data_IF_915833824167
#
_entry.id   IF_915833824167
#
_cell.length_a   1.000
_cell.length_b   1.000
_cell.length_c   1.000
_cell.angle_alpha   90.00
_cell.angle_beta   90.00
_cell.angle_gamma   90.00
#
_symmetry.space_group_name_H-M   'P 1'
#
loop_
_entity.id
_entity.type
_entity.pdbx_description
1 polymer ?
#
# COMPACT_ATOMS: atom_id res chain seq x y z
N UNK A 1 -20.12 -54.20 18.10
CA UNK A 1 -19.58 -53.30 19.00
C UNK A 1 -18.08 -52.88 18.58
N UNK A 2 -17.56 -53.84 17.98
CA UNK A 2 -15.59 -53.67 17.75
C UNK A 2 -15.70 -52.32 16.81
N UNK A 3 -16.10 -52.64 15.95
CA UNK A 3 -15.98 -51.56 14.63
C UNK A 3 -16.48 -49.55 14.98
N UNK A 4 -16.78 -49.53 16.36
CA UNK A 4 -16.80 -48.39 16.97
C UNK A 4 -15.65 -48.14 17.89
N UNK A 5 -15.02 -48.25 18.53
CA UNK A 5 -13.96 -48.98 18.94
C UNK A 5 -13.01 -48.29 18.20
N UNK A 6 -12.27 -48.95 17.14
CA UNK A 6 -11.68 -48.67 16.11
C UNK A 6 -11.49 -47.47 15.43
N UNK A 7 -13.07 -47.26 15.15
CA UNK A 7 -13.04 -45.66 14.34
C UNK A 7 -13.05 -44.79 15.68
N UNK A 8 -12.77 -44.57 17.18
CA UNK A 8 -12.65 -43.73 18.11
C UNK A 8 -11.26 -43.39 18.58
N UNK A 9 -10.41 -45.06 18.25
CA UNK A 9 -9.21 -45.41 18.12
C UNK A 9 -7.98 -44.24 17.47
N UNK A 10 -8.74 -44.50 16.00
CA UNK A 10 -7.93 -43.94 14.99
C UNK A 10 -8.44 -42.20 15.00
N UNK A 11 -9.72 -41.95 14.77
CA UNK A 11 -9.35 -40.12 15.29
C UNK A 11 -8.53 -39.81 16.06
N UNK A 12 -8.59 -40.47 17.68
CA UNK A 12 -7.81 -40.12 18.81
C UNK A 12 -6.10 -39.94 18.64
N UNK A 13 -5.68 -41.17 17.36
CA UNK A 13 -4.29 -41.07 16.91
C UNK A 13 -4.54 -39.99 15.72
N UNK A 14 -5.05 -39.63 14.95
CA UNK A 14 -5.24 -38.43 14.32
C UNK A 14 -4.95 -37.31 15.32
N UNK A 15 -5.71 -36.62 15.92
CA UNK A 15 -5.58 -35.76 17.25
C UNK A 15 -4.16 -35.75 17.53
N UNK A 16 -3.79 -37.22 18.34
CA UNK A 16 -2.43 -37.18 18.96
C UNK A 16 -1.37 -36.58 17.79
N UNK A 17 -1.32 -37.23 16.23
CA UNK A 17 -0.29 -36.89 15.23
C UNK A 17 -0.66 -35.41 15.19
N UNK A 18 -1.82 -34.85 14.73
CA UNK A 18 -1.79 -33.47 14.81
C UNK A 18 -1.28 -32.40 16.18
N UNK A 19 -1.50 -33.02 17.09
CA UNK A 19 -0.62 -32.57 18.37
C UNK A 19 0.63 -32.31 18.47
N UNK A 20 1.18 -33.34 18.22
CA UNK A 20 2.60 -33.75 18.04
C UNK A 20 3.00 -33.26 16.75
N UNK A 21 2.85 -32.96 15.69
CA UNK A 21 3.22 -31.87 14.79
C UNK A 21 3.31 -30.63 15.18
N UNK A 22 2.16 -30.24 15.65
CA UNK A 22 2.18 -28.59 15.95
C UNK A 22 2.93 -28.46 17.02
N UNK A 23 3.36 -28.97 17.93
CA UNK A 23 4.53 -28.85 18.70
C UNK A 23 5.95 -28.74 18.31
N UNK A 24 5.98 -29.87 17.49
CA UNK A 24 7.50 -29.75 16.86
C UNK A 24 7.73 -28.45 15.42
N UNK A 25 6.62 -28.03 15.01
CA UNK A 25 6.23 -26.90 14.11
C UNK A 25 7.18 -25.42 15.38
N UNK A 26 5.95 -25.72 16.21
CA UNK A 26 6.68 -24.83 17.19
C UNK A 26 7.83 -24.45 18.06
N UNK A 27 8.34 -25.90 17.79
CA UNK A 27 9.88 -25.78 18.72
C UNK A 27 11.02 -25.04 17.40
N UNK A 28 10.63 -25.43 16.68
CA UNK A 28 11.74 -25.09 15.36
C UNK A 28 11.39 -23.61 15.55
N UNK A 29 9.76 -22.54 15.45
CA UNK A 29 9.86 -21.57 14.96
C UNK A 29 10.84 -20.23 15.92
N UNK A 30 11.16 -21.25 17.43
CA UNK A 30 11.20 -20.54 17.97
C UNK A 30 12.84 -20.00 18.57
N UNK A 31 13.74 -20.62 17.64
CA UNK A 31 15.32 -20.37 17.19
C UNK A 31 15.63 -19.37 16.37
N UNK A 32 14.35 -18.95 15.35
CA UNK A 32 15.01 -17.91 14.73
C UNK A 32 14.79 -16.37 14.88
N UNK A 33 14.59 -16.02 16.25
CA UNK A 33 14.17 -14.62 16.48
C UNK A 33 14.88 -14.06 17.44
N UNK A 34 16.35 -13.92 17.04
CA UNK A 34 17.65 -13.37 17.84
C UNK A 34 16.91 -11.87 17.13
N UNK A 35 17.15 -10.25 17.93
CA UNK A 35 16.84 -9.35 17.67
C UNK A 35 18.01 -8.73 17.52
N UNK A 36 18.59 -8.51 16.44
CA UNK A 36 19.81 -7.42 16.43
C UNK A 36 19.66 -6.21 16.49
N UNK A 37 20.24 -5.42 17.69
CA UNK A 37 20.31 -3.99 17.91
C UNK A 37 20.41 -3.10 16.36
N UNK A 38 19.46 -2.64 15.59
CA UNK A 38 19.98 -1.60 14.38
C UNK A 38 19.62 -0.58 15.30
N UNK A 39 20.62 0.32 15.19
CA UNK A 39 21.08 1.72 15.40
C UNK A 39 19.67 2.58 14.73
N UNK A 40 19.12 3.69 16.10
CA UNK A 40 17.82 4.10 15.38
C UNK A 40 19.25 5.64 14.25
N UNK A 41 18.62 5.43 12.82
CA UNK A 41 18.98 6.73 11.90
C UNK A 41 17.58 7.15 11.58
N UNK A 42 17.08 8.14 12.35
CA UNK A 42 15.59 8.71 12.33
C UNK A 42 15.81 9.21 10.76
N UNK A 43 15.19 8.28 10.14
CA UNK A 43 15.13 8.45 8.51
C UNK A 43 13.44 9.06 8.67
N UNK A 44 13.57 10.59 8.53
CA UNK A 44 12.79 10.95 7.97
C UNK A 44 12.15 10.18 7.09
N UNK A 45 11.09 9.19 6.34
CA UNK A 45 10.75 8.54 5.47
C UNK A 45 10.08 9.71 4.77
N UNK A 46 10.27 10.35 4.20
CA UNK A 46 9.44 11.16 2.79
C UNK A 46 8.67 10.60 2.04
N UNK A 47 7.79 10.37 2.57
CA UNK A 47 6.61 8.87 2.09
C UNK A 47 6.58 9.21 0.39
N UNK A 48 6.79 8.23 -0.18
CA UNK A 48 6.78 8.50 -1.38
C UNK A 48 5.59 9.27 -2.06
N UNK A 49 5.45 10.22 -3.23
CA UNK A 49 4.55 10.55 -3.64
C UNK A 49 2.96 9.96 -4.16
N UNK A 50 3.73 8.40 -4.66
CA UNK A 50 2.21 7.81 -4.59
C UNK A 50 1.98 7.31 -3.21
N UNK A 51 2.58 6.94 -1.71
CA UNK A 51 2.01 6.53 -1.03
C UNK A 51 0.95 7.40 -0.17
N UNK A 52 1.60 9.19 -0.43
CA UNK A 52 0.71 10.07 -0.26
C UNK A 52 -0.89 10.14 -1.14
N UNK A 53 -0.64 10.08 -2.15
CA UNK A 53 -1.84 9.76 -3.17
C UNK A 53 -2.30 8.46 -2.36
N UNK A 54 -2.36 7.67 -2.51
CA UNK A 54 -3.17 6.42 -2.03
C UNK A 54 -3.45 6.82 -0.77
N UNK A 55 -3.05 6.90 0.47
CA UNK A 55 -3.83 7.41 1.56
C UNK A 55 -4.82 8.67 1.00
N UNK A 56 -4.51 9.61 0.40
CA UNK A 56 -6.04 10.50 0.10
C UNK A 56 -6.80 9.89 -0.38
N UNK A 57 -6.45 9.27 -1.42
CA UNK A 57 -7.80 8.26 -2.03
C UNK A 57 -8.41 7.64 -1.09
N UNK A 58 -8.03 6.88 -0.21
CA UNK A 58 -8.46 6.12 0.87
C UNK A 58 -9.61 6.97 1.70
N UNK A 59 -9.01 8.45 2.26
CA UNK A 59 -9.95 8.83 2.86
C UNK A 59 -11.42 10.00 1.87
N UNK A 60 -10.48 10.31 0.54
CA UNK A 60 -11.82 10.31 -0.55
C UNK A 60 -13.02 9.32 -0.34
N UNK A 61 -12.25 8.12 -0.68
CA UNK A 61 -13.57 7.10 -0.73
C UNK A 61 -14.33 7.15 0.37
N UNK A 62 -13.90 7.25 1.79
CA UNK A 62 -14.49 6.76 3.06
C UNK A 62 -15.26 7.92 3.02
N UNK A 63 -14.96 9.41 2.95
CA UNK A 63 -15.54 10.73 3.30
C UNK A 63 -16.83 10.67 2.21
N UNK A 64 -16.87 10.05 1.20
CA UNK A 64 -17.92 9.67 0.10
C UNK A 64 -18.70 8.15 0.62
N UNK A 65 -18.50 8.05 1.60
CA UNK A 65 -19.04 6.25 1.93
C UNK A 65 -19.08 5.28 0.87
N UNK A 66 -18.00 5.27 -0.20
CA UNK A 66 -18.12 4.38 -1.19
C UNK A 66 -17.91 3.03 -0.69
N UNK A 67 -18.53 1.90 -1.08
CA UNK A 67 -18.56 0.64 -0.88
C UNK A 67 -18.33 -0.13 -2.17
N UNK A 68 -17.88 -1.43 -1.57
CA UNK A 68 -17.89 -2.86 -2.96
C UNK A 68 -17.34 -2.53 -4.22
N UNK A 69 -18.18 -2.39 -5.23
CA UNK A 69 -17.59 -2.20 -6.86
C UNK A 69 -17.09 -0.44 -6.72
N UNK A 70 -18.26 0.09 -6.26
CA UNK A 70 -18.24 1.39 -6.17
C UNK A 70 -16.79 2.20 -5.60
N UNK A 71 -16.27 2.02 -4.72
CA UNK A 71 -15.14 2.11 -3.81
C UNK A 71 -13.78 1.94 -4.80
N UNK A 72 -13.76 0.43 -5.69
CA UNK A 72 -13.24 -0.34 -6.26
C UNK A 72 -12.29 0.91 -7.76
N UNK A 73 -13.76 0.75 -8.17
CA UNK A 73 -13.99 2.01 -9.38
C UNK A 73 -13.03 3.66 -9.00
N UNK A 74 -13.69 4.33 -7.71
CA UNK A 74 -12.54 5.04 -7.25
C UNK A 74 -11.68 5.52 -7.05
N UNK A 75 -11.02 4.01 -6.18
CA UNK A 75 -9.69 3.46 -6.37
C UNK A 75 -8.82 4.06 -7.70
N UNK A 76 -9.09 2.95 -8.32
CA UNK A 76 -8.45 3.06 -9.92
C UNK A 76 -8.82 4.04 -10.42
N UNK A 77 -9.53 5.16 -10.64
CA UNK A 77 -9.74 6.42 -10.64
C UNK A 77 -9.40 7.65 -10.64
N UNK A 78 -8.55 7.23 -9.16
CA UNK A 78 -8.10 7.84 -8.15
C UNK A 78 -6.63 8.14 -7.95
N UNK A 79 -5.99 6.37 -8.18
CA UNK A 79 -4.93 6.38 -8.46
C UNK A 79 -4.03 6.24 -9.98
N UNK A 80 -5.16 6.00 -11.00
CA UNK A 80 -4.40 6.31 -12.26
C UNK A 80 -3.53 8.07 -12.51
N UNK A 81 -2.60 7.82 -13.19
CA UNK A 81 -2.28 9.04 -13.84
C UNK A 81 -3.09 9.93 -14.99
N UNK A 82 -4.65 9.46 -14.73
CA UNK A 82 -5.74 10.26 -16.10
C UNK A 82 -6.42 11.13 -15.02
N UNK A 83 -6.28 12.51 -16.07
CA UNK A 83 -6.75 13.64 -14.62
C UNK A 83 -8.39 13.17 -14.54
N UNK A 84 -8.84 12.92 -13.75
CA UNK A 84 -10.62 12.69 -13.20
C UNK A 84 -10.66 14.59 -12.73
N UNK A 85 -11.56 14.91 -14.07
CA UNK A 85 -12.05 16.18 -13.91
C UNK A 85 -12.85 16.53 -12.05
N UNK A 86 -12.14 16.90 -11.32
CA UNK A 86 -12.99 17.75 -10.56
C UNK A 86 -11.69 18.29 -9.20
N UNK A 87 -11.61 19.59 -9.14
CA UNK A 87 -11.39 20.51 -8.09
C UNK A 87 -10.27 20.22 -7.23
N UNK A 88 -9.27 20.56 -7.92
CA UNK A 88 -8.73 22.00 -7.20
C UNK A 88 -7.63 23.21 -8.03
N UNK A 89 -8.43 24.09 -8.60
CA UNK A 89 -7.60 25.52 -9.07
C UNK A 89 -6.20 25.30 -9.69
N UNK A 90 -5.48 24.59 -8.47
CA UNK A 90 -3.57 24.58 -8.49
C UNK A 90 -3.42 23.14 -8.48
N UNK A 91 -4.27 22.18 -8.63
CA UNK A 91 -3.62 20.89 -9.61
C UNK A 91 -3.30 20.97 -10.62
N UNK A 92 -4.73 21.20 -11.64
CA UNK A 92 -4.71 21.87 -12.57
C UNK A 92 -3.97 22.90 -13.59
N UNK A 93 -3.02 23.45 -12.71
CA UNK A 93 -2.45 24.81 -13.06
C UNK A 93 -0.99 23.87 -12.73
N UNK A 94 -0.66 22.66 -11.83
CA UNK A 94 0.36 22.11 -11.80
C UNK A 94 0.48 21.00 -13.34
N UNK A 95 -0.90 20.63 -13.34
CA UNK A 95 -0.52 19.43 -14.56
C UNK A 95 -0.39 20.65 -15.72
N UNK A 96 -0.82 21.98 -16.22
CA UNK A 96 -0.76 22.72 -17.12
C UNK A 96 1.04 23.11 -16.93
N UNK A 97 1.27 23.69 -16.05
CA UNK A 97 2.84 23.88 -16.36
C UNK A 97 3.88 22.38 -16.26
N UNK A 98 3.07 21.31 -16.12
CA UNK A 98 4.24 20.07 -16.45
C UNK A 98 4.63 19.65 -17.92
N UNK A 99 2.85 19.73 -18.50
CA UNK A 99 2.67 19.98 -20.08
C UNK A 99 3.35 20.75 -20.76
N UNK A 100 3.35 21.85 -20.45
CA UNK A 100 4.02 22.89 -20.84
C UNK A 100 5.40 22.81 -21.25
N UNK A 101 6.36 22.18 -19.61
CA UNK A 101 7.67 21.92 -19.54
C UNK A 101 8.15 20.98 -20.30
N UNK A 102 7.26 19.99 -20.55
CA UNK A 102 7.44 18.65 -21.57
C UNK A 102 7.36 19.21 -23.20
N UNK A 103 6.93 20.39 -23.77
CA UNK A 103 7.22 20.78 -24.66
C UNK A 103 8.36 21.15 -24.94
N UNK A 104 9.23 21.96 -24.18
CA UNK A 104 10.68 22.75 -24.36
C UNK A 104 11.67 22.33 -23.88
N UNK A 105 12.32 21.92 -24.37
CA UNK A 105 14.07 21.70 -24.40
C UNK A 105 14.51 23.37 -23.51
N UNK A 106 15.26 22.44 -22.35
CA UNK A 106 15.54 23.58 -21.68
C UNK A 106 16.96 23.32 -21.24
N UNK A 107 17.74 24.28 -21.19
CA UNK A 107 19.32 24.12 -20.85
C UNK A 107 19.01 23.75 -18.92
N UNK A 108 20.28 23.77 -18.51
CA UNK A 108 20.45 23.30 -17.29
C UNK A 108 20.27 24.63 -16.48
N UNK A 109 19.14 24.32 -15.44
CA UNK A 109 18.79 25.63 -14.46
C UNK A 109 17.34 26.00 -14.92
N UNK A 110 16.98 26.25 -16.15
CA UNK A 110 15.71 27.50 -16.68
C UNK A 110 14.14 26.58 -16.50
N UNK A 111 14.56 24.88 -16.23
CA UNK A 111 13.60 24.38 -16.08
C UNK A 111 12.60 24.49 -14.76
N UNK A 112 13.46 24.91 -13.93
CA UNK A 112 13.07 25.38 -12.34
C UNK A 112 12.83 26.81 -12.23
N UNK A 113 12.94 27.57 -13.16
CA UNK A 113 12.87 29.01 -13.18
C UNK A 113 11.25 28.88 -13.64
N UNK A 114 11.14 28.73 -15.08
CA UNK A 114 9.79 28.16 -15.60
C UNK A 114 8.96 27.16 -14.73
N UNK A 115 9.04 26.24 -13.90
CA UNK A 115 8.38 25.64 -12.85
C UNK A 115 7.61 26.72 -11.76
N UNK A 116 8.72 27.59 -11.71
CA UNK A 116 8.33 28.42 -10.48
C UNK A 116 7.39 30.03 -10.78
N UNK A 117 7.84 29.62 -11.87
CA UNK A 117 6.76 31.02 -13.08
C UNK A 117 5.75 30.92 -13.11
N UNK A 118 5.50 29.60 -14.00
CA UNK A 118 4.19 28.86 -14.53
C UNK A 118 3.36 28.76 -12.59
N UNK A 119 3.77 28.23 -11.77
CA UNK A 119 2.65 28.23 -10.40
C UNK A 119 3.09 29.25 -9.61
N UNK A 120 3.08 30.36 -10.19
CA UNK A 120 2.90 32.01 -9.64
C UNK A 120 2.21 32.65 -10.11
N UNK A 121 2.06 32.88 -11.34
CA UNK A 121 0.79 32.88 -12.43
C UNK A 121 0.12 32.47 -11.85
#
# INVERSE_FOLDING_TARGET
MIYCYCCNDILQIRSSIMKLKILFITIIGVLLVNPVLAAEKTTKKTMSSQQIKMKDCNIQAKKKSLEGQKRKSFMQSCLSSKPSKKNNSQNEKMIKCNAEAGKIKFKEGERKIFMSKCLRD
#
